data_IF_926340560432
#
_entry.id   IF_926340560432
#
_cell.length_a   1.000
_cell.length_b   1.000
_cell.length_c   1.000
_cell.angle_alpha   90.00
_cell.angle_beta   90.00
_cell.angle_gamma   90.00
#
_symmetry.space_group_name_H-M   'P 1'
#
loop_
_entity.id
_entity.type
_entity.pdbx_description
1 polymer ?
#
# COMPACT_ATOMS: atom_id res chain seq x y z
N UNK A 1 10.93 -0.19 -15.19
CA UNK A 1 10.80 0.35 -13.39
C UNK A 1 11.29 2.02 -13.12
N UNK A 2 10.52 2.61 -11.97
CA UNK A 2 11.24 3.91 -11.42
C UNK A 2 12.71 3.80 -10.93
N UNK A 3 13.27 4.47 -10.58
CA UNK A 3 15.04 4.47 -10.26
C UNK A 3 14.78 4.68 -8.74
N UNK A 4 15.70 4.26 -7.53
CA UNK A 4 15.48 4.24 -5.65
C UNK A 4 15.39 5.83 -5.83
N UNK A 5 16.00 7.23 -6.48
CA UNK A 5 15.94 8.19 -6.66
C UNK A 5 14.30 8.67 -6.96
N UNK A 6 13.65 8.67 -7.88
CA UNK A 6 12.67 8.90 -8.42
C UNK A 6 11.53 8.28 -6.96
N UNK A 7 11.59 6.96 -6.75
CA UNK A 7 11.43 6.43 -5.75
C UNK A 7 10.84 7.21 -4.60
N UNK A 8 11.98 7.63 -4.03
CA UNK A 8 12.03 8.50 -2.88
C UNK A 8 11.59 10.33 -2.96
N UNK A 9 12.16 10.74 -4.29
CA UNK A 9 12.04 12.18 -4.50
C UNK A 9 10.16 12.08 -4.30
N UNK A 10 9.22 11.07 -5.13
CA UNK A 10 8.12 10.99 -5.06
C UNK A 10 7.64 10.85 -3.71
N UNK A 11 8.13 10.51 -2.91
CA UNK A 11 7.33 9.78 -1.76
C UNK A 11 7.44 10.92 -0.24
N UNK A 12 8.40 11.68 -0.50
CA UNK A 12 8.90 12.75 -0.40
C UNK A 12 7.66 14.31 -0.43
N UNK A 13 7.14 14.06 -1.87
CA UNK A 13 5.90 14.80 -2.13
C UNK A 13 5.06 14.58 -1.56
N UNK A 14 4.34 13.36 -1.81
CA UNK A 14 3.19 12.85 -1.28
C UNK A 14 3.33 12.90 0.10
N UNK A 15 4.18 12.46 1.24
CA UNK A 15 4.52 13.08 2.55
C UNK A 15 4.53 14.24 2.86
N UNK A 16 4.79 15.32 2.13
CA UNK A 16 4.92 16.88 2.49
C UNK A 16 3.20 17.32 1.92
N UNK A 17 2.65 16.46 1.00
CA UNK A 17 1.50 17.06 0.48
C UNK A 17 0.40 16.60 1.46
N UNK A 18 0.53 15.21 2.12
CA UNK A 18 -0.76 14.56 2.76
C UNK A 18 -0.68 15.26 4.60
N UNK A 19 0.85 15.27 4.58
CA UNK A 19 0.96 15.80 6.27
C UNK A 19 1.45 17.05 6.89
N UNK A 20 2.16 17.70 5.62
CA UNK A 20 2.65 19.08 5.69
C UNK A 20 4.16 18.90 6.11
N UNK A 21 4.76 19.55 6.27
CA UNK A 21 6.81 19.66 6.18
C UNK A 21 6.67 19.23 7.64
N UNK A 22 6.45 20.07 8.46
CA UNK A 22 6.91 19.46 9.85
C UNK A 22 6.35 17.96 10.44
N UNK A 23 5.19 17.38 10.14
CA UNK A 23 4.84 16.37 10.24
C UNK A 23 5.28 15.27 9.36
N UNK A 24 5.78 15.36 7.82
CA UNK A 24 6.23 14.53 7.31
C UNK A 24 7.98 14.14 7.89
N UNK A 25 8.44 15.34 8.28
CA UNK A 25 9.80 15.17 8.73
C UNK A 25 9.83 14.55 9.85
N UNK A 26 8.82 14.22 11.03
CA UNK A 26 9.17 13.93 12.21
C UNK A 26 8.43 12.21 11.53
N UNK A 27 7.73 11.95 10.55
CA UNK A 27 7.20 10.53 10.26
C UNK A 27 8.37 10.03 9.96
N UNK A 28 9.57 10.52 8.95
CA UNK A 28 10.80 10.35 8.52
C UNK A 28 11.54 9.48 9.58
N UNK A 29 11.54 10.85 10.26
CA UNK A 29 12.00 10.37 11.80
C UNK A 29 12.20 9.29 12.56
N UNK A 30 10.59 9.06 12.60
CA UNK A 30 10.29 8.11 12.94
C UNK A 30 10.77 6.62 12.50
N UNK A 31 10.41 6.32 11.34
CA UNK A 31 10.37 5.91 10.37
C UNK A 31 11.59 5.09 10.62
N UNK A 32 12.93 5.72 10.64
CA UNK A 32 14.31 5.86 10.98
C UNK A 32 14.38 4.97 12.31
N UNK A 33 14.17 5.57 13.42
CA UNK A 33 14.28 5.09 14.87
C UNK A 33 13.72 3.72 14.89
N UNK A 34 12.69 3.56 14.45
CA UNK A 34 11.67 2.21 14.59
C UNK A 34 11.67 1.81 13.67
N UNK A 35 12.19 0.20 13.80
CA UNK A 35 11.83 -0.86 12.83
C UNK A 35 10.29 -0.99 12.14
N UNK A 36 9.91 -0.50 11.12
CA UNK A 36 8.16 -0.55 10.70
C UNK A 36 7.92 -2.01 10.41
N UNK A 37 7.10 -2.83 10.77
CA UNK A 37 6.85 -4.27 10.78
C UNK A 37 6.29 -4.13 9.77
N UNK A 38 6.60 -4.41 8.45
CA UNK A 38 5.87 -4.57 7.13
C UNK A 38 4.73 -5.56 7.59
N UNK A 39 4.87 -6.86 7.75
CA UNK A 39 4.45 -7.87 8.02
C UNK A 39 3.02 -7.87 9.10
N UNK A 40 3.08 -7.10 10.27
CA UNK A 40 2.44 -6.76 10.86
C UNK A 40 1.48 -5.65 10.13
N UNK A 41 1.34 -4.51 9.55
CA UNK A 41 1.05 -3.65 8.68
C UNK A 41 0.28 -4.15 7.61
N UNK A 42 0.79 -5.59 7.05
CA UNK A 42 0.14 -5.73 6.20
C UNK A 42 -1.37 -6.76 6.80
N UNK A 43 -1.14 -7.56 7.90
CA UNK A 43 -1.90 -8.45 7.95
C UNK A 43 -3.04 -7.27 8.61
N UNK A 44 -2.88 -5.72 9.20
CA UNK A 44 -4.18 -5.23 9.30
C UNK A 44 -5.03 -4.25 8.15
N UNK A 45 -4.28 -4.95 6.15
CA UNK A 45 -4.65 -4.53 5.21
C UNK A 45 -5.86 -5.07 4.78
N UNK A 46 -6.16 -6.36 5.71
CA UNK A 46 -7.75 -7.44 5.50
C UNK A 46 -8.14 -7.90 6.48
N UNK A 47 -8.60 -7.07 7.28
CA UNK A 47 -8.99 -7.16 8.37
C UNK A 47 -10.21 -7.78 8.76
N UNK A 48 -11.10 -7.92 7.47
CA UNK A 48 -12.52 -8.65 7.10
C UNK A 48 -12.14 -9.63 6.43
N UNK A 49 -11.29 -10.03 6.12
CA UNK A 49 -11.00 -11.05 4.75
C UNK A 49 -10.14 -12.39 5.19
N UNK A 50 -10.42 -13.68 5.01
CA UNK A 50 -9.44 -14.53 4.83
C UNK A 50 -8.98 -14.78 3.42
N UNK A 51 -7.80 -15.56 2.98
CA UNK A 51 -7.65 -16.09 2.11
C UNK A 51 -8.45 -17.05 0.83
N UNK A 52 -9.66 -17.61 1.60
CA UNK A 52 -10.48 -18.11 1.06
C UNK A 52 -11.60 -17.44 0.21
N UNK A 53 -12.19 -16.21 1.14
CA UNK A 53 -12.98 -15.22 0.88
C UNK A 53 -12.29 -14.19 -0.51
N UNK A 54 -10.85 -14.03 0.08
CA UNK A 54 -10.08 -13.34 -1.47
C UNK A 54 -9.82 -13.94 -2.69
N UNK A 55 -9.93 -15.25 -2.59
CA UNK A 55 -9.90 -16.38 -3.91
C UNK A 55 -10.96 -16.67 -4.79
N UNK A 56 -12.31 -16.48 -3.68
CA UNK A 56 -13.63 -16.69 -4.13
C UNK A 56 -14.02 -15.39 -4.78
N UNK A 57 -13.76 -13.82 -4.42
CA UNK A 57 -13.80 -12.79 -4.94
C UNK A 57 -12.80 -12.58 -6.82
N UNK A 58 -11.70 -13.37 -6.40
CA UNK A 58 -10.95 -13.17 -7.59
C UNK A 58 -11.31 -13.99 -8.91
N UNK A 59 -11.85 -15.18 -8.44
CA UNK A 59 -12.42 -16.41 -9.24
C UNK A 59 -14.09 -15.36 -10.11
N UNK A 60 -14.44 -14.59 -9.23
CA UNK A 60 -15.56 -14.10 -9.45
C UNK A 60 -15.74 -12.83 -10.73
N UNK A 61 -14.27 -12.20 -10.25
CA UNK A 61 -13.96 -11.12 -11.26
C UNK A 61 -13.67 -11.75 -12.34
N UNK A 62 -12.82 -13.03 -12.38
CA UNK A 62 -12.18 -13.48 -13.82
C UNK A 62 -13.64 -13.95 -14.22
N UNK A 63 -14.65 -14.58 -14.00
CA UNK A 63 -15.73 -15.12 -14.27
C UNK A 63 -16.82 -13.89 -15.22
N UNK A 64 -16.87 -12.80 -14.61
CA UNK A 64 -17.23 -11.61 -15.10
C UNK A 64 -16.88 -10.88 -16.59
N UNK A 65 -14.85 -10.75 -16.21
CA UNK A 65 -14.34 -10.46 -17.69
C UNK A 65 -14.37 -11.28 -18.43
N UNK A 66 -14.54 -12.58 -18.54
CA UNK A 66 -15.00 -13.27 -19.73
C UNK A 66 -15.91 -13.41 -20.09
N UNK A 67 -17.35 -13.26 -19.81
CA UNK A 67 -18.75 -13.11 -19.63
C UNK A 67 -18.61 -11.51 -20.21
N UNK A 68 -17.81 -10.59 -20.11
CA UNK A 68 -18.28 -8.99 -20.89
C UNK A 68 -17.70 -8.79 -21.90
N UNK A 69 -16.70 -10.23 -22.34
CA UNK A 69 -15.78 -9.94 -23.84
C UNK A 69 -16.28 -10.85 -25.19
N UNK A 70 -17.77 -11.13 -24.74
CA UNK A 70 -18.33 -12.01 -25.63
C UNK A 70 -19.41 -10.94 -26.06
#
# INVERSE_FOLDING_TARGET
MRTDAEIRSHGIQLLTNALGVVEAERFIALLNRERFDYTKWRQTQWPDENVASLAHRARGLREQTETNAD
#
